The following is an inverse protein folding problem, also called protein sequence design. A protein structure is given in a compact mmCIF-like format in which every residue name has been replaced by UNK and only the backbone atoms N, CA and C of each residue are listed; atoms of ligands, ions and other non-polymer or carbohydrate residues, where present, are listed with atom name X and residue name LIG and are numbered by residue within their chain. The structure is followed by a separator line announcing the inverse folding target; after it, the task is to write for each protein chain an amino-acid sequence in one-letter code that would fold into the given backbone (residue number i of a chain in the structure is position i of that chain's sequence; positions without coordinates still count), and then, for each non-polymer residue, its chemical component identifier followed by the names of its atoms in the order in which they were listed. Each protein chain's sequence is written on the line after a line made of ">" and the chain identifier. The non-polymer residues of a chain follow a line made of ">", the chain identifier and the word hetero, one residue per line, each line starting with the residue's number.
data_IF_981608963522
#
_entry.id   IF_981608963522
#
_cell.length_a   1.000
_cell.length_b   1.000
_cell.length_c   1.000
_cell.angle_alpha   90.00
_cell.angle_beta   90.00
_cell.angle_gamma   90.00
#
_symmetry.space_group_name_H-M   'P 1'
#
loop_
_entity.id
_entity.type
_entity.pdbx_description
1 polymer ?
#
# COMPACT_ATOMS: atom_id res chain seq x y z
N UNK A 1 -3.04 -43.18 1.05
CA UNK A 1 -2.79 -43.11 0.98
C UNK A 1 -3.12 -43.19 0.97
N UNK A 2 -2.87 -42.62 1.51
CA UNK A 2 -2.82 -42.42 1.79
C UNK A 2 -2.57 -41.89 2.85
N UNK A 3 -3.04 -41.91 2.90
CA UNK A 3 -3.45 -41.27 3.19
C UNK A 3 -3.24 -40.82 3.55
N UNK A 4 -3.41 -40.76 4.09
CA UNK A 4 -3.65 -40.16 4.62
C UNK A 4 -3.99 -39.72 4.69
N UNK A 5 -4.26 -39.86 4.84
CA UNK A 5 -3.90 -39.55 5.74
C UNK A 5 -3.81 -38.76 6.21
N UNK A 6 -3.97 -38.97 6.27
CA UNK A 6 -4.19 -38.53 7.11
C UNK A 6 -4.13 -37.95 7.39
N UNK A 7 -3.49 -38.09 7.60
CA UNK A 7 -3.62 -37.22 7.91
C UNK A 7 -4.32 -36.87 7.61
N UNK A 8 -4.16 -36.67 7.63
CA UNK A 8 -5.35 -36.42 7.93
C UNK A 8 -5.62 -35.01 8.16
N UNK A 9 -5.96 -34.98 8.85
CA UNK A 9 -6.83 -34.07 9.25
C UNK A 9 -6.01 -32.86 10.06
N UNK A 10 -5.00 -33.30 10.14
CA UNK A 10 -3.86 -32.20 10.69
C UNK A 10 -4.22 -30.84 10.28
N UNK A 11 -3.67 -31.07 8.30
CA UNK A 11 -3.37 -30.10 7.90
C UNK A 11 -4.58 -28.77 7.99
N UNK A 12 -5.58 -29.47 8.18
CA UNK A 12 -6.83 -28.81 7.80
C UNK A 12 -6.26 -27.14 8.87
N UNK A 13 -5.55 -27.44 10.13
CA UNK A 13 -5.44 -26.45 11.19
C UNK A 13 -4.71 -25.25 10.83
N UNK A 14 -3.44 -25.84 9.72
CA UNK A 14 -2.33 -24.85 9.32
C UNK A 14 -3.04 -24.04 8.14
N UNK A 15 -4.44 -24.71 7.44
CA UNK A 15 -4.81 -23.95 6.50
C UNK A 15 -5.80 -22.71 6.93
N UNK A 16 -6.35 -23.57 7.93
CA UNK A 16 -6.64 -21.86 8.61
C UNK A 16 -6.43 -20.85 8.96
N UNK A 17 -5.12 -20.67 9.63
CA UNK A 17 -4.22 -19.73 9.85
C UNK A 17 -3.76 -18.59 8.74
N UNK A 18 -3.41 -19.73 7.83
CA UNK A 18 -2.61 -19.14 6.73
C UNK A 18 -3.76 -17.80 5.61
N UNK A 19 -5.26 -18.21 5.54
CA UNK A 19 -5.50 -17.19 4.77
C UNK A 19 -5.44 -16.00 5.15
N UNK A 20 -5.63 -15.87 6.64
CA UNK A 20 -5.95 -14.99 7.12
C UNK A 20 -4.53 -13.80 6.53
N UNK A 21 -3.12 -14.07 5.68
CA UNK A 21 -2.38 -13.15 5.38
C UNK A 21 -2.37 -13.39 4.06
N UNK A 22 -1.72 -11.98 3.32
CA UNK A 22 -2.00 -11.88 2.23
C UNK A 22 -0.27 -10.90 1.97
N UNK A 23 0.54 -11.49 1.35
CA UNK A 23 1.79 -11.30 0.93
C UNK A 23 1.95 -11.18 -0.44
N UNK A 24 2.61 -9.97 -1.41
CA UNK A 24 2.30 -10.11 -2.84
C UNK A 24 4.16 -9.07 -2.40
N UNK A 25 4.30 -9.14 -3.44
CA UNK A 25 5.79 -8.06 -4.38
C UNK A 25 5.23 -7.98 -5.59
N UNK A 26 5.62 -6.72 -5.83
CA UNK A 26 4.79 -5.75 -6.81
C UNK A 26 6.23 -5.15 -7.49
N UNK A 27 6.48 -5.04 -8.83
CA UNK A 27 7.63 -4.22 -9.00
C UNK A 27 6.84 -3.53 -10.19
N UNK A 28 6.81 -2.09 -9.89
CA UNK A 28 6.19 -1.11 -9.98
C UNK A 28 7.33 0.16 -10.74
N UNK A 29 8.13 0.08 -12.21
CA UNK A 29 8.88 0.75 -12.36
C UNK A 29 10.28 0.10 -11.29
N UNK A 30 10.85 1.17 -10.79
CA UNK A 30 12.15 0.78 -10.64
C UNK A 30 12.24 0.52 -8.87
N UNK A 31 10.59 0.78 -8.42
CA UNK A 31 10.67 0.30 -7.26
C UNK A 31 10.08 -1.36 -6.77
N UNK A 32 10.04 -2.02 -6.06
CA UNK A 32 9.27 -2.87 -6.35
C UNK A 32 8.48 -2.98 -4.56
N UNK A 33 7.37 -2.56 -4.25
CA UNK A 33 6.60 -2.99 -3.06
C UNK A 33 6.40 -4.30 -2.80
N UNK A 34 6.67 -4.41 -1.15
CA UNK A 34 6.85 -5.56 -0.37
C UNK A 34 5.76 -5.31 0.30
N UNK A 35 4.03 -5.73 0.26
CA UNK A 35 3.27 -5.60 1.28
C UNK A 35 2.71 -6.98 1.84
N UNK A 36 2.69 -6.48 3.09
CA UNK A 36 2.18 -7.74 3.78
C UNK A 36 0.99 -7.30 4.70
N UNK A 37 -0.33 -8.13 4.46
CA UNK A 37 -1.29 -7.77 4.97
C UNK A 37 -1.71 -8.95 5.83
N UNK A 38 -1.95 -8.47 7.00
CA UNK A 38 -2.05 -9.57 8.45
C UNK A 38 -3.86 -9.24 8.47
N UNK A 39 -4.35 -9.64 8.96
CA UNK A 39 -5.67 -10.13 9.89
C UNK A 39 -5.83 -8.66 10.43
N UNK A 40 -5.19 -7.85 11.11
CA UNK A 40 -5.77 -6.14 11.76
C UNK A 40 -4.23 -5.46 10.90
N UNK A 41 -3.87 -5.60 10.19
CA UNK A 41 -3.72 -4.31 9.49
C UNK A 41 -2.33 -4.66 7.96
N UNK A 42 -1.53 -4.20 7.83
CA UNK A 42 -0.86 -4.57 7.05
C UNK A 42 0.29 -3.30 7.28
N UNK A 43 1.61 -3.73 6.14
CA UNK A 43 2.40 -2.57 5.93
C UNK A 43 3.18 -2.34 4.62
N UNK A 44 3.64 -1.75 4.00
CA UNK A 44 4.54 -2.15 2.96
C UNK A 44 5.84 -1.64 2.67
N UNK A 45 6.77 -2.20 1.94
CA UNK A 45 8.17 -1.76 2.04
C UNK A 45 8.22 -1.18 0.89
N UNK A 46 9.27 -0.16 0.56
CA UNK A 46 9.50 0.26 -0.69
C UNK A 46 10.47 -0.02 -1.12
N UNK A 47 11.26 -1.07 -1.99
CA UNK A 47 12.90 -1.32 -2.04
C UNK A 47 12.99 -0.85 -3.55
N UNK A 48 13.90 -0.33 -3.62
CA UNK A 48 14.84 0.27 -5.06
C UNK A 48 16.48 -0.06 -4.78
N UNK A 49 17.00 0.43 -5.53
CA UNK A 49 18.05 -0.10 -5.99
C UNK A 49 19.29 0.49 -4.43
N UNK A 50 19.23 1.64 -4.05
CA UNK A 50 19.37 2.16 -3.06
C UNK A 50 18.90 1.60 -1.66
N UNK A 51 17.87 0.76 -1.28
CA UNK A 51 17.05 -0.08 -0.52
C UNK A 51 16.36 0.03 0.29
N UNK A 52 16.11 -0.57 1.25
CA UNK A 52 14.21 -0.62 1.84
C UNK A 52 14.15 0.24 2.34
N UNK A 53 12.95 1.04 2.33
CA UNK A 53 12.45 2.00 3.24
C UNK A 53 10.62 1.38 3.24
N UNK A 54 9.87 1.81 4.61
CA UNK A 54 8.82 1.60 4.94
C UNK A 54 8.24 2.92 4.03
N UNK A 55 7.10 2.43 3.60
CA UNK A 55 6.13 3.19 1.89
C UNK A 55 5.08 3.77 3.14
N UNK A 56 4.91 4.63 2.71
CA UNK A 56 3.70 5.80 3.03
C UNK A 56 3.95 5.73 4.43
N UNK A 57 5.33 6.98 5.04
CA UNK A 57 5.39 7.50 5.96
C UNK A 57 5.77 8.65 5.89
N UNK A 58 5.40 9.60 7.22
CA UNK A 58 5.62 10.98 7.34
C UNK A 58 7.37 11.38 7.64
N UNK A 59 8.04 12.13 6.85
CA UNK A 59 9.37 12.49 7.34
C UNK A 59 9.40 13.84 8.33
N UNK A 60 7.80 14.31 8.00
CA UNK A 60 7.63 15.73 8.96
C UNK A 60 6.02 15.83 9.23
N UNK A 61 6.01 15.41 10.76
CA UNK A 61 4.77 15.14 10.79
C UNK A 61 4.04 16.36 11.11
N UNK A 62 5.02 17.73 11.41
CA UNK A 62 4.13 18.52 11.52
C UNK A 62 3.62 19.26 10.29
N UNK A 63 3.83 19.06 8.87
CA UNK A 63 2.87 18.99 7.90
C UNK A 63 3.10 18.36 6.96
N UNK A 64 3.07 17.30 7.73
CA UNK A 64 2.80 15.92 6.57
C UNK A 64 2.36 14.95 7.34
N UNK A 65 0.86 14.21 7.08
CA UNK A 65 -0.73 13.53 7.80
C UNK A 65 0.12 12.42 6.85
N UNK A 66 0.33 11.02 6.89
CA UNK A 66 0.20 10.09 6.27
C UNK A 66 -0.41 8.76 6.78
N UNK A 67 -1.43 8.39 5.98
CA UNK A 67 -2.44 7.42 6.09
C UNK A 67 -2.25 6.34 5.25
N UNK A 68 -1.97 5.19 5.70
CA UNK A 68 -1.83 4.05 4.99
C UNK A 68 -3.18 2.92 5.17
N UNK A 69 -3.83 2.55 4.11
CA UNK A 69 -5.40 1.80 4.66
C UNK A 69 -5.18 0.59 3.36
N UNK A 70 -5.91 -0.70 3.80
CA UNK A 70 -5.82 -1.64 2.80
C UNK A 70 -7.39 -1.70 3.02
N UNK A 71 -7.21 -1.59 1.69
CA UNK A 71 -9.08 -1.51 0.92
C UNK A 71 -9.35 -2.65 -0.21
N UNK A 72 -9.66 -4.39 -0.16
CA UNK A 72 -9.95 -5.33 -0.75
C UNK A 72 -8.38 -5.47 -1.41
N UNK A 73 -8.57 -5.58 -2.94
CA UNK A 73 -7.30 -5.22 -3.59
C UNK A 73 -6.09 -3.97 -3.87
N UNK A 74 -6.69 -3.09 -3.12
CA UNK A 74 -6.01 -2.32 -2.82
C UNK A 74 -5.23 -1.35 -1.76
N UNK A 75 -3.99 -1.07 -1.94
CA UNK A 75 -3.28 -0.22 -0.70
C UNK A 75 -3.36 1.29 -1.18
N UNK A 76 -3.91 1.85 -0.62
CA UNK A 76 -4.59 3.23 -0.50
C UNK A 76 -3.54 4.11 0.46
N UNK A 77 -2.57 5.13 0.12
CA UNK A 77 -1.60 5.98 0.72
C UNK A 77 -1.33 7.16 0.56
N UNK A 78 -2.58 8.07 1.37
CA UNK A 78 -2.75 9.33 1.59
C UNK A 78 -1.15 10.13 2.00
N UNK A 79 -1.09 11.35 1.26
CA UNK A 79 -0.34 12.18 2.51
C UNK A 79 -0.75 13.56 2.30
N UNK A 80 -1.08 14.37 3.20
CA UNK A 80 -1.82 15.58 3.36
C UNK A 80 -0.74 16.15 3.70
N UNK A 81 -0.58 17.42 3.03
CA UNK A 81 0.12 18.70 3.08
C UNK A 81 -0.47 19.36 4.06
N UNK A 82 -0.12 20.28 5.14
CA UNK A 82 -0.74 20.96 5.64
C UNK A 82 -0.39 22.01 6.02
N UNK A 83 -0.93 23.29 6.76
CA UNK A 83 0.00 24.38 6.81
C UNK A 83 0.41 24.14 8.60
N UNK A 84 1.66 24.26 9.07
CA UNK A 84 2.46 23.95 10.33
C UNK A 84 1.48 24.50 11.40
N UNK A 85 1.16 25.70 11.59
CA UNK A 85 0.34 26.16 12.25
C UNK A 85 -0.66 25.76 12.49
N UNK A 86 -1.39 25.15 11.79
CA UNK A 86 -2.99 24.74 11.85
C UNK A 86 -3.21 23.80 10.94
N UNK A 87 -3.95 22.90 11.21
CA UNK A 87 -4.54 21.72 10.25
C UNK A 87 -5.09 22.41 8.94
N UNK A 88 -4.98 23.62 8.24
CA UNK A 88 -5.37 23.88 6.49
C UNK A 88 -4.27 22.90 5.93
N UNK A 89 -5.76 22.36 4.84
CA UNK A 89 -5.11 21.98 3.40
C UNK A 89 -4.77 22.75 2.94
N UNK A 90 -3.00 21.82 2.08
CA UNK A 90 -2.63 23.10 1.14
C UNK A 90 -2.75 21.53 -0.31
N UNK A 91 -2.19 20.75 0.08
CA UNK A 91 -1.82 19.72 -1.14
C UNK A 91 -2.23 18.11 -0.49
N UNK A 92 -2.12 17.56 -1.53
CA UNK A 92 -2.92 15.98 -1.57
C UNK A 92 -1.87 15.34 -2.28
N UNK A 93 -1.54 14.10 -2.09
CA UNK A 93 -0.90 13.24 -3.02
C UNK A 93 -1.77 11.91 -2.22
N UNK A 94 -1.87 11.35 -3.28
CA UNK A 94 -2.37 9.89 -3.31
C UNK A 94 -1.86 8.64 -4.24
N UNK A 95 -1.42 7.54 -3.82
CA UNK A 95 -0.78 6.26 -4.35
C UNK A 95 -1.75 5.22 -4.16
N UNK A 96 -2.25 4.58 -5.32
CA UNK A 96 -2.97 3.35 -5.30
C UNK A 96 -2.83 2.44 -5.63
N UNK A 97 -2.19 1.02 -4.95
CA UNK A 97 -1.69 0.23 -5.24
C UNK A 97 -2.91 -1.01 -5.86
N UNK A 98 -3.40 -1.40 -6.83
CA UNK A 98 -4.19 -2.16 -6.83
C UNK A 98 -3.48 -3.52 -7.79
N UNK A 99 -3.99 -4.50 -6.33
CA UNK A 99 -2.81 -6.12 -6.49
C UNK A 99 -3.34 -6.76 -7.06
N UNK A 100 -4.78 -6.90 -7.95
CA UNK A 100 -5.46 -7.07 -8.63
C UNK A 100 -5.08 -7.14 -10.03
N UNK A 101 -5.29 -5.97 -10.48
CA UNK A 101 -4.94 -5.20 -12.08
C UNK A 101 -3.52 -5.30 -11.50
N UNK A 102 -2.99 -5.03 -11.08
CA UNK A 102 -1.41 -4.78 -10.69
C UNK A 102 -0.97 -3.46 -11.69
N UNK A 103 -1.76 -2.44 -11.42
CA UNK A 103 -1.72 -1.08 -11.64
C UNK A 103 -0.87 0.09 -10.15
N UNK A 104 -0.06 0.87 -10.54
CA UNK A 104 0.06 1.80 -9.33
C UNK A 104 -0.58 3.45 -9.94
N UNK A 105 -1.70 3.98 -9.11
CA UNK A 105 -2.15 5.13 -9.51
C UNK A 105 -1.19 6.15 -8.70
N UNK A 106 -1.02 7.51 -8.88
CA UNK A 106 -0.65 8.31 -8.33
C UNK A 106 -1.36 9.51 -9.25
N UNK A 107 -1.80 10.58 -7.91
CA UNK A 107 -2.47 11.82 -8.09
C UNK A 107 -1.91 12.63 -7.25
N UNK A 108 -1.62 13.79 -7.83
CA UNK A 108 -1.58 15.23 -7.39
C UNK A 108 -2.88 16.35 -7.25
N UNK A 109 -2.98 16.65 -5.79
CA UNK A 109 -3.82 17.24 -5.61
C UNK A 109 -3.91 18.87 -5.08
N UNK A 110 -3.77 20.15 -5.42
CA UNK A 110 -3.94 21.32 -4.68
C UNK A 110 -5.14 21.31 -3.80
N UNK A 111 -5.79 22.78 -2.50
CA UNK A 111 -6.84 22.80 -2.32
C UNK A 111 -6.20 24.25 -2.57
N UNK A 112 -7.90 24.42 -3.37
CA UNK A 112 -7.94 25.67 -3.54
C UNK A 112 -9.36 26.62 -3.59
N UNK A 113 -9.91 27.23 -3.19
CA UNK A 113 -11.45 27.90 -3.22
C UNK A 113 -12.22 27.05 -2.63
N UNK A 114 -11.68 25.94 -1.33
CA UNK A 114 -12.71 25.34 -0.44
C UNK A 114 -12.88 24.02 -1.23
N UNK A 115 -11.89 23.66 -2.18
CA UNK A 115 -11.92 22.55 -2.40
C UNK A 115 -10.62 21.46 -3.10
N UNK A 116 -10.64 20.27 -3.93
CA UNK A 116 -9.01 19.82 -3.85
C UNK A 116 -9.78 19.66 -5.65
N UNK A 117 -8.18 20.29 -6.24
CA UNK A 117 -8.41 20.69 -7.79
C UNK A 117 -6.97 19.35 -8.25
N UNK A 118 -7.33 18.08 -8.88
CA UNK A 118 -6.42 17.71 -9.19
C UNK A 118 -5.48 18.06 -10.53
N UNK A 119 -4.14 18.04 -10.12
CA UNK A 119 -3.27 19.13 -11.00
C UNK A 119 -2.73 17.73 -11.63
N UNK A 120 -2.13 16.32 -11.40
CA UNK A 120 -0.97 15.31 -12.13
C UNK A 120 -1.98 13.81 -11.86
N UNK A 121 -1.71 13.17 -12.67
CA UNK A 121 -2.48 11.57 -12.43
C UNK A 121 -1.17 10.95 -13.33
N UNK A 122 -0.90 9.93 -12.78
CA UNK A 122 -0.26 8.99 -13.50
C UNK A 122 -0.28 7.34 -13.07
N UNK A 123 0.16 6.81 -14.12
CA UNK A 123 -0.01 5.11 -14.10
C UNK A 123 0.90 4.70 -14.33
N UNK A 124 1.47 3.74 -13.55
CA UNK A 124 2.37 2.91 -13.74
C UNK A 124 1.93 1.05 -13.96
N UNK A 125 2.86 0.58 -15.12
CA UNK A 125 1.79 -1.43 -14.53
C UNK A 125 2.85 -1.68 -14.30
N UNK A 126 2.42 -2.73 -13.18
CA UNK A 126 3.57 -3.31 -12.65
C UNK A 126 3.81 -5.11 -12.63
N UNK A 127 4.48 -5.84 -11.94
CA UNK A 127 4.65 -7.06 -12.70
C UNK A 127 4.49 -7.79 -11.17
N UNK A 128 4.02 -8.97 -11.33
CA UNK A 128 4.95 -9.92 -9.92
C UNK A 128 6.06 -9.83 -10.16
N UNK A 129 6.80 -9.53 -8.59
CA UNK A 129 8.74 -10.24 -8.73
C UNK A 129 8.27 -11.79 -8.31
N UNK A 130 9.57 -12.21 -9.13
CA UNK A 130 10.05 -13.21 -8.65
C UNK A 130 10.93 -13.82 -7.80
#
# INVERSE_FOLDING_TARGET
>A
MRKKMLAIGTGLLALMIMPARADDSLVCGDTTFDVEQGFVGGSVTAVTSTGATPFCVSDNPAVLTTTLSFRDQEVWCVTLHHVSSDSRPLAKQLWVLNRLSKKLYHYDYLFADGDWHLQDERQVICKIAQ
#
